data_IF_100700824264
#
_entry.id   IF_100700824264
#
_cell.length_a   1.000
_cell.length_b   1.000
_cell.length_c   1.000
_cell.angle_alpha   90.00
_cell.angle_beta   90.00
_cell.angle_gamma   90.00
#
_symmetry.space_group_name_H-M   'P 1'
#
loop_
_entity.id
_entity.type
_entity.pdbx_description
1 polymer ?
#
# COMPACT_ATOMS: atom_id res chain seq x y z
N UNK A 1 -19.70 -1.37 11.98
CA UNK A 1 -19.11 -2.06 10.82
C UNK A 1 -18.26 -2.90 10.77
N UNK A 2 -18.04 -4.03 10.06
CA UNK A 2 -17.56 -5.05 9.35
C UNK A 2 -16.62 -5.07 8.50
N UNK A 3 -14.99 -5.16 9.11
CA UNK A 3 -14.04 -4.59 8.06
C UNK A 3 -13.90 -6.52 7.89
N UNK A 4 -13.44 -6.06 6.64
CA UNK A 4 -13.06 -7.93 6.02
C UNK A 4 -11.65 -7.42 6.11
N UNK A 5 -11.09 -8.93 7.07
CA UNK A 5 -10.06 -8.92 7.20
C UNK A 5 -9.00 -10.16 6.97
N UNK A 6 -9.42 -10.61 5.45
CA UNK A 6 -8.67 -11.06 4.57
C UNK A 6 -8.61 -11.29 3.29
N UNK A 7 -8.26 -10.97 2.36
CA UNK A 7 -8.21 -10.98 0.73
C UNK A 7 -6.94 -11.56 0.06
N UNK A 8 -7.87 -12.19 -1.04
CA UNK A 8 -7.06 -13.27 -1.48
C UNK A 8 -7.30 -12.77 -3.39
N UNK A 9 -6.39 -11.99 -4.31
CA UNK A 9 -6.85 -11.27 -5.57
C UNK A 9 -5.69 -11.31 -6.16
N UNK A 10 -5.78 -10.69 -7.39
CA UNK A 10 -4.64 -10.00 -8.19
C UNK A 10 -4.90 -8.86 -8.59
N UNK A 11 -3.68 -8.52 -8.59
CA UNK A 11 -3.63 -6.64 -8.42
C UNK A 11 -2.63 -6.37 -9.56
N UNK A 12 -3.50 -5.66 -10.50
CA UNK A 12 -2.77 -4.79 -11.76
C UNK A 12 -2.43 -3.53 -11.40
N UNK A 13 -1.46 -3.33 -12.47
CA UNK A 13 -0.72 -1.39 -11.92
C UNK A 13 -0.66 -0.85 -13.37
N UNK A 14 -0.91 0.20 -13.77
CA UNK A 14 -1.08 1.16 -14.33
C UNK A 14 -0.70 2.59 -14.24
N UNK A 15 0.55 3.38 -14.71
CA UNK A 15 1.04 4.35 -14.54
C UNK A 15 0.64 5.14 -15.79
N UNK A 16 -0.37 6.31 -15.37
CA UNK A 16 -1.43 7.25 -16.08
C UNK A 16 -1.19 8.42 -16.05
N UNK A 17 -0.58 9.34 -17.29
CA UNK A 17 -0.89 10.41 -17.05
C UNK A 17 -2.66 10.79 -16.93
N UNK A 18 -2.25 12.61 -16.90
CA UNK A 18 -4.07 12.83 -16.50
C UNK A 18 -5.01 12.56 -17.90
N UNK A 19 -4.44 13.09 -18.90
CA UNK A 19 -5.67 12.19 -20.24
C UNK A 19 -6.04 10.88 -20.12
N UNK A 20 -4.97 10.02 -19.66
CA UNK A 20 -5.22 8.82 -19.88
C UNK A 20 -6.32 8.39 -18.62
N UNK A 21 -6.08 9.23 -17.42
CA UNK A 21 -7.11 8.63 -16.31
C UNK A 21 -8.23 9.19 -16.50
N UNK A 22 -8.50 10.66 -17.34
CA UNK A 22 -9.73 11.23 -17.82
C UNK A 22 -10.71 9.95 -18.96
N UNK A 23 -10.20 9.57 -19.59
CA UNK A 23 -10.66 8.27 -20.43
C UNK A 23 -10.83 6.90 -19.87
N UNK A 24 -10.17 6.91 -18.77
CA UNK A 24 -10.36 5.53 -18.31
C UNK A 24 -11.51 5.85 -17.28
N UNK A 25 -12.06 6.96 -16.27
CA UNK A 25 -12.92 7.23 -15.82
C UNK A 25 -14.03 7.44 -16.83
N UNK A 26 -14.36 8.06 -17.60
CA UNK A 26 -15.09 8.28 -18.63
C UNK A 26 -15.74 6.89 -18.97
N UNK A 27 -14.81 5.71 -19.35
CA UNK A 27 -15.38 4.44 -19.71
C UNK A 27 -15.62 3.65 -18.34
N UNK A 28 -15.32 3.94 -17.10
CA UNK A 28 -16.05 3.82 -15.76
C UNK A 28 -16.87 4.25 -15.40
N UNK A 29 -17.38 4.88 -16.09
CA UNK A 29 -18.72 5.52 -15.67
C UNK A 29 -20.22 4.90 -15.44
N UNK A 30 -20.41 4.02 -16.83
CA UNK A 30 -21.59 3.16 -16.64
C UNK A 30 -21.24 2.11 -15.63
N UNK A 31 -20.34 1.57 -15.08
CA UNK A 31 -20.01 0.22 -14.79
C UNK A 31 -19.52 0.28 -13.16
N UNK A 32 -19.36 1.41 -12.91
CA UNK A 32 -18.45 1.68 -11.63
C UNK A 32 -19.14 2.78 -11.08
N UNK A 33 -19.18 2.82 -9.51
CA UNK A 33 -19.43 3.99 -9.25
C UNK A 33 -18.02 4.17 -7.31
N UNK A 34 -17.83 5.66 -7.36
CA UNK A 34 -16.91 5.49 -6.34
C UNK A 34 -17.52 5.22 -4.88
N UNK A 35 -16.49 4.91 -4.07
CA UNK A 35 -17.01 4.34 -2.77
C UNK A 35 -17.78 5.93 -1.86
N UNK A 36 -18.49 5.18 -1.00
CA UNK A 36 -19.03 6.23 0.19
C UNK A 36 -17.88 7.16 1.13
N UNK A 37 -16.30 6.89 0.94
CA UNK A 37 -15.61 7.44 1.20
C UNK A 37 -14.73 8.95 0.41
N UNK A 38 -15.27 8.69 -0.85
CA UNK A 38 -14.76 9.62 -2.07
C UNK A 38 -12.88 9.78 -1.85
N UNK A 39 -12.51 10.50 -1.86
CA UNK A 39 -11.22 10.78 -1.93
C UNK A 39 -10.40 11.15 -0.63
N UNK A 40 -9.40 10.33 -0.29
CA UNK A 40 -8.98 9.97 1.06
C UNK A 40 -7.60 9.76 1.10
N UNK A 41 -7.25 10.38 2.41
CA UNK A 41 -5.43 10.48 2.16
C UNK A 41 -5.23 9.36 2.93
N UNK A 42 -4.50 8.61 2.30
CA UNK A 42 -3.77 7.19 3.16
C UNK A 42 -2.57 7.05 4.02
N UNK A 43 -2.47 6.81 5.13
CA UNK A 43 -1.23 7.31 5.85
C UNK A 43 -0.61 5.28 6.01
N UNK A 44 0.61 5.26 6.02
CA UNK A 44 1.45 3.82 6.09
C UNK A 44 2.71 4.24 6.65
N UNK A 45 3.19 2.88 7.52
CA UNK A 45 4.34 3.06 8.23
C UNK A 45 4.74 1.56 7.36
N UNK A 46 5.82 1.59 6.90
CA UNK A 46 6.28 0.70 6.72
C UNK A 46 7.54 0.01 7.40
N UNK A 47 7.03 -1.60 7.86
CA UNK A 47 8.42 -2.03 8.92
C UNK A 47 9.23 -2.79 8.10
N UNK A 48 10.70 -2.55 7.94
CA UNK A 48 11.83 -3.86 7.45
C UNK A 48 12.84 -3.66 8.77
N UNK A 49 13.55 -4.68 8.30
CA UNK A 49 14.84 -4.66 9.05
C UNK A 49 16.02 -3.21 8.83
N UNK A 50 16.83 -2.89 9.66
CA UNK A 50 17.99 -1.75 9.74
C UNK A 50 18.54 -1.90 7.94
N UNK A 51 18.66 -3.21 7.58
CA UNK A 51 19.67 -3.40 5.94
C UNK A 51 18.47 -3.51 4.98
N UNK A 52 16.77 -3.18 5.25
CA UNK A 52 15.92 -3.25 4.15
C UNK A 52 16.15 -4.83 3.54
N UNK A 53 16.20 -5.89 4.62
CA UNK A 53 15.76 -7.08 3.87
C UNK A 53 14.74 -7.61 2.92
N UNK A 54 13.48 -6.91 3.83
CA UNK A 54 12.02 -7.34 3.11
C UNK A 54 11.70 -6.48 1.97
N UNK A 55 12.53 -5.33 1.20
CA UNK A 55 12.06 -4.73 0.60
C UNK A 55 13.76 -5.09 -0.65
N UNK A 56 14.52 -5.16 -0.58
CA UNK A 56 15.68 -5.46 -1.36
C UNK A 56 14.91 -7.11 -1.71
N UNK A 57 14.56 -7.89 -1.29
CA UNK A 57 14.11 -9.15 -1.51
C UNK A 57 13.16 -9.06 -2.66
N UNK A 58 12.48 -8.20 -2.09
CA UNK A 58 10.84 -7.88 -2.93
C UNK A 58 11.19 -6.86 -4.24
N UNK A 59 12.08 -6.49 -4.55
CA UNK A 59 13.02 -6.11 -6.10
C UNK A 59 13.60 -7.06 -6.53
N UNK A 60 14.10 -7.82 -6.14
CA UNK A 60 14.18 -9.15 -7.03
C UNK A 60 13.37 -10.08 -7.73
N UNK A 61 12.42 -9.66 -7.71
CA UNK A 61 11.29 -10.71 -7.95
C UNK A 61 10.70 -11.73 -7.90
N UNK A 62 10.81 -12.14 -6.79
CA UNK A 62 11.14 -13.60 -6.05
C UNK A 62 9.23 -14.29 -6.51
N UNK A 63 9.38 -15.30 -6.08
CA UNK A 63 8.28 -16.38 -6.17
C UNK A 63 7.32 -15.78 -5.35
N UNK A 64 7.54 -15.54 -3.69
CA UNK A 64 7.37 -15.41 -2.72
C UNK A 64 7.49 -14.14 -2.20
N UNK A 65 6.98 -13.40 -1.77
CA UNK A 65 7.46 -11.94 -1.27
C UNK A 65 6.33 -11.41 0.01
N UNK A 66 7.13 -10.57 1.02
CA UNK A 66 5.82 -10.23 2.03
C UNK A 66 6.27 -8.69 2.14
N UNK A 67 5.13 -8.34 2.85
CA UNK A 67 5.73 -7.07 3.68
C UNK A 67 4.46 -6.67 5.15
N UNK A 68 5.28 -5.98 6.01
CA UNK A 68 4.39 -5.57 7.04
C UNK A 68 4.23 -4.01 7.10
N UNK A 69 3.08 -3.35 7.20
CA UNK A 69 2.81 -1.85 7.51
C UNK A 69 1.78 -2.00 8.56
N UNK A 70 1.78 -0.70 9.15
CA UNK A 70 0.71 -0.03 9.67
C UNK A 70 0.14 1.23 8.95
N UNK A 71 -1.51 0.95 9.15
CA UNK A 71 -1.94 2.16 7.98
C UNK A 71 -3.46 2.51 9.27
N UNK A 72 -3.43 4.04 8.17
CA UNK A 72 -4.35 4.87 9.00
C UNK A 72 -5.35 5.41 7.49
N UNK A 73 -6.70 5.66 7.41
CA UNK A 73 -7.43 6.73 6.63
C UNK A 73 -7.43 8.41 7.29
N UNK A 74 -6.65 8.83 8.39
CA UNK A 74 -7.25 9.81 8.84
C UNK A 74 -5.74 10.32 9.76
N UNK A 75 -5.52 11.50 10.41
CA UNK A 75 -4.93 11.28 11.34
C UNK A 75 -5.02 10.81 12.61
N UNK A 76 -3.66 10.19 13.19
CA UNK A 76 -4.04 9.25 14.39
C UNK A 76 -3.25 9.74 15.89
N UNK A 77 -4.39 9.94 16.70
CA UNK A 77 -3.95 10.37 17.98
C UNK A 77 -3.60 8.62 18.78
N UNK A 78 -2.88 9.02 19.50
CA UNK A 78 -2.43 7.49 20.41
C UNK A 78 -3.15 6.53 20.93
N UNK A 79 -4.71 6.64 20.86
CA UNK A 79 -6.06 5.60 21.36
C UNK A 79 -6.66 5.71 19.86
N UNK A 80 -6.44 6.07 18.52
CA UNK A 80 -6.99 5.54 17.36
C UNK A 80 -6.24 4.13 17.14
N UNK A 81 -7.80 3.63 16.40
CA UNK A 81 -7.56 2.21 16.17
C UNK A 81 -6.46 2.39 14.75
N UNK A 82 -5.64 1.44 14.44
CA UNK A 82 -4.70 1.57 12.61
C UNK A 82 -4.68 0.44 12.61
N UNK A 83 -4.57 -0.27 11.35
CA UNK A 83 -4.83 -1.62 10.99
C UNK A 83 -3.25 -2.02 10.20
N UNK A 84 -3.23 -3.14 11.12
CA UNK A 84 -1.62 -3.98 11.45
C UNK A 84 -2.29 -4.93 10.06
N UNK A 85 -0.97 -4.39 8.82
CA UNK A 85 -1.37 -5.20 7.74
C UNK A 85 0.05 -6.50 7.61
N UNK A 86 -0.37 -7.23 7.40
CA UNK A 86 0.45 -8.13 6.60
C UNK A 86 0.60 -8.72 5.12
N UNK A 87 0.93 -8.44 4.05
CA UNK A 87 0.81 -8.46 2.63
C UNK A 87 1.59 -9.79 2.02
N UNK A 88 1.33 -11.21 1.76
CA UNK A 88 1.83 -12.01 1.11
C UNK A 88 1.92 -11.64 -0.36
N UNK A 89 2.65 -12.18 -1.20
CA UNK A 89 2.53 -12.71 -2.79
C UNK A 89 3.44 -13.55 -2.68
N UNK A 90 2.49 -14.61 -3.73
CA UNK A 90 2.69 -16.01 -4.11
C UNK A 90 2.48 -16.05 -5.21
N UNK A 91 3.18 -16.54 -6.39
CA UNK A 91 2.58 -16.62 -7.93
C UNK A 91 1.71 -15.58 -8.31
N UNK A 92 2.29 -14.00 -8.08
CA UNK A 92 1.26 -13.54 -8.54
C UNK A 92 -0.18 -13.29 -7.95
N UNK A 93 -1.02 -14.04 -7.05
CA UNK A 93 -1.51 -13.96 -5.99
C UNK A 93 -1.60 -12.87 -4.94
N UNK A 94 -2.23 -12.12 -4.31
CA UNK A 94 -1.92 -10.93 -3.39
C UNK A 94 -3.05 -11.79 -2.05
N UNK A 95 -2.44 -12.07 -1.17
CA UNK A 95 -2.55 -12.25 0.12
C UNK A 95 -2.67 -11.03 0.89
N UNK A 96 -3.33 -10.44 1.64
CA UNK A 96 -3.46 -9.93 2.26
C UNK A 96 -4.40 -9.86 3.90
N UNK A 97 -3.82 -10.04 5.33
CA UNK A 97 -4.65 -9.91 6.58
C UNK A 97 -4.15 -8.70 7.06
N UNK A 98 -4.92 -8.00 8.36
CA UNK A 98 -4.95 -7.40 9.14
C UNK A 98 -5.56 -7.57 10.30
N UNK A 99 -4.89 -6.88 11.49
CA UNK A 99 -6.14 -6.69 12.27
C UNK A 99 -6.06 -5.12 13.04
N UNK A 100 -7.16 -5.08 13.56
CA UNK A 100 -7.77 -3.19 14.28
C UNK A 100 -7.15 -3.12 15.36
N UNK A 101 -6.78 -2.42 15.49
CA UNK A 101 -5.98 -2.58 17.27
C UNK A 101 -5.45 -1.10 17.69
N UNK A 102 -5.37 -0.26 18.88
CA UNK A 102 -4.92 0.80 18.79
C UNK A 102 -3.45 1.04 18.82
N UNK A 103 -3.51 2.50 18.15
CA UNK A 103 -1.79 2.60 18.19
C UNK A 103 -0.69 2.47 18.84
N UNK A 104 -0.91 3.15 20.01
CA UNK A 104 -0.14 3.06 21.24
C UNK A 104 -0.14 0.99 21.21
N UNK A 105 -0.63 0.09 21.35
CA UNK A 105 -0.51 -1.08 21.83
C UNK A 105 0.33 -1.34 20.46
N UNK A 106 -0.28 -1.05 19.22
CA UNK A 106 1.07 -1.58 18.04
C UNK A 106 2.13 -0.86 18.01
N UNK A 107 2.40 0.25 18.53
CA UNK A 107 3.70 0.88 18.40
C UNK A 107 4.81 0.01 19.99
N UNK A 108 3.49 0.01 20.88
CA UNK A 108 4.57 -0.01 21.96
C UNK A 108 4.91 -1.71 22.06
N UNK A 109 3.96 -2.58 21.20
CA UNK A 109 4.76 -4.05 21.03
C UNK A 109 5.15 -4.21 20.27
N UNK A 110 5.43 -3.29 19.10
CA UNK A 110 6.72 -3.59 18.25
C UNK A 110 8.45 -2.66 18.68
N UNK A 111 8.38 -1.77 19.61
CA UNK A 111 9.40 -1.46 20.17
C UNK A 111 9.56 -2.00 21.44
N UNK A 112 9.11 -2.93 22.38
CA UNK A 112 9.32 -3.82 23.42
C UNK A 112 9.59 -5.00 22.75
N UNK A 113 9.69 -5.54 21.60
CA UNK A 113 9.24 -6.75 21.23
C UNK A 113 8.19 -7.90 21.57
N UNK A 114 7.29 -7.75 22.53
CA UNK A 114 5.94 -8.18 23.36
C UNK A 114 4.87 -8.52 21.93
N UNK A 115 4.71 -9.49 22.18
CA UNK A 115 3.04 -9.90 21.22
C UNK A 115 2.27 -8.82 21.03
N UNK A 116 1.47 -9.00 20.20
CA UNK A 116 0.41 -8.21 20.17
C UNK A 116 -0.80 -8.52 20.76
N UNK A 117 -1.43 -7.89 21.72
CA UNK A 117 -2.57 -8.42 22.68
C UNK A 117 -3.78 -9.36 22.08
N UNK A 118 -3.98 -10.72 21.04
CA UNK A 118 -5.00 -10.80 20.51
C UNK A 118 -4.79 -12.26 20.30
N UNK A 119 -5.56 -12.84 20.50
CA UNK A 119 -5.87 -14.14 20.08
C UNK A 119 -6.22 -14.42 18.76
N UNK A 120 -5.32 -14.74 17.60
CA UNK A 120 -5.87 -15.07 16.56
C UNK A 120 -4.62 -15.35 15.52
N UNK A 121 -5.44 -16.32 14.82
CA UNK A 121 -4.24 -16.83 13.48
C UNK A 121 -3.83 -15.70 12.84
N UNK A 122 -4.25 -14.42 12.66
CA UNK A 122 -3.37 -13.15 12.02
C UNK A 122 -2.53 -12.53 12.82
N UNK A 123 -2.75 -12.94 14.66
CA UNK A 123 -1.89 -11.95 15.20
C UNK A 123 -0.72 -12.93 15.47
N UNK A 124 -0.94 -14.31 15.64
CA UNK A 124 0.11 -15.35 15.35
C UNK A 124 0.95 -15.03 14.23
N UNK A 125 0.37 -14.71 13.04
CA UNK A 125 1.41 -14.78 11.65
C UNK A 125 2.17 -13.71 11.87
N UNK A 126 1.59 -12.51 12.30
CA UNK A 126 2.65 -11.07 12.62
C UNK A 126 3.49 -11.22 13.30
N UNK A 127 3.43 -12.20 14.36
CA UNK A 127 4.53 -12.58 15.91
C UNK A 127 5.22 -13.54 14.53
N UNK A 128 5.08 -14.27 14.31
CA UNK A 128 6.16 -15.49 13.98
C UNK A 128 6.53 -14.46 12.64
N UNK A 129 6.20 -13.65 11.74
CA UNK A 129 6.42 -12.87 10.90
C UNK A 129 7.72 -11.59 11.59
N UNK A 130 7.77 -10.95 12.88
CA UNK A 130 8.67 -10.30 13.54
C UNK A 130 9.93 -11.09 14.04
N UNK A 131 9.84 -12.47 14.47
CA UNK A 131 10.45 -13.61 14.96
C UNK A 131 11.37 -13.56 13.90
N UNK A 132 11.19 -14.24 12.50
CA UNK A 132 11.47 -14.81 11.68
C UNK A 132 12.34 -13.55 11.20
N UNK A 133 12.17 -12.47 11.07
CA UNK A 133 13.28 -11.12 10.45
C UNK A 133 13.72 -10.57 11.19
N UNK A 134 13.08 -10.54 12.82
CA UNK A 134 13.74 -10.18 13.95
C UNK A 134 13.80 -8.56 13.58
N UNK A 135 14.34 -8.20 14.92
CA UNK A 135 14.64 -6.38 14.72
C UNK A 135 13.96 -5.68 13.55
N UNK A 136 12.71 -5.84 13.61
CA UNK A 136 11.76 -4.83 12.24
C UNK A 136 11.54 -3.45 13.12
N UNK A 137 11.81 -2.46 12.29
CA UNK A 137 11.54 -0.87 12.84
C UNK A 137 10.94 -0.23 11.74
N UNK A 138 10.14 0.59 12.18
CA UNK A 138 9.43 1.55 11.02
C UNK A 138 10.53 1.85 10.52
N UNK A 139 10.73 1.84 8.91
CA UNK A 139 11.57 2.51 8.16
C UNK A 139 11.02 3.45 7.15
N UNK A 140 9.68 3.46 6.51
CA UNK A 140 9.12 4.58 5.92
C UNK A 140 8.07 4.68 5.77
N UNK A 141 7.87 6.66 5.96
CA UNK A 141 6.19 6.63 5.96
C UNK A 141 6.20 7.12 4.85
N UNK A 142 4.61 6.86 4.10
CA UNK A 142 4.62 6.94 2.74
C UNK A 142 2.70 7.09 3.10
N UNK A 143 2.58 8.43 2.17
CA UNK A 143 0.92 8.62 2.08
C UNK A 143 1.03 8.85 0.98
N UNK A 144 -0.79 8.85 0.52
CA UNK A 144 -1.06 9.42 -0.91
C UNK A 144 -2.33 9.30 -0.72
N UNK A 145 -3.02 10.19 -2.06
CA UNK A 145 -4.85 10.56 -2.01
C UNK A 145 -5.13 9.14 -2.70
N UNK A 146 -6.43 8.92 -2.15
CA UNK A 146 -6.84 7.74 -3.22
C UNK A 146 -8.42 7.99 -3.35
N UNK A 147 -8.82 7.92 -4.36
CA UNK A 147 -10.16 7.23 -5.22
C UNK A 147 -10.88 6.32 -5.23
N UNK A 148 -11.68 5.84 -5.05
CA UNK A 148 -11.75 3.98 -5.00
C UNK A 148 -12.97 4.33 -5.28
N UNK A 149 -13.12 3.08 -6.61
CA UNK A 149 -14.30 2.67 -7.33
C UNK A 149 -14.69 1.06 -7.27
N UNK A 150 -15.55 0.37 -7.09
CA UNK A 150 -16.63 -1.10 -6.92
C UNK A 150 -17.38 -0.92 -8.07
N UNK A 151 -17.32 -2.30 -9.10
CA UNK A 151 -18.24 -2.18 -9.91
C UNK A 151 -19.59 -2.34 -9.50
N UNK A 152 -20.69 -1.86 -10.09
CA UNK A 152 -22.23 -1.88 -9.91
C UNK A 152 -23.19 -3.45 -10.24
N UNK A 153 -22.05 -4.14 -10.69
CA UNK A 153 -22.79 -5.51 -11.22
C UNK A 153 -22.66 -6.82 -10.00
N UNK A 154 -21.95 -5.92 -8.89
CA UNK A 154 -21.60 -6.51 -7.21
C UNK A 154 -21.08 -7.79 -7.59
N UNK A 155 -20.04 -7.90 -8.54
CA UNK A 155 -18.72 -8.60 -8.85
C UNK A 155 -17.35 -7.79 -7.74
N UNK A 156 -16.10 -8.91 -7.03
CA UNK A 156 -15.39 -8.05 -6.31
C UNK A 156 -14.54 -7.26 -7.28
N UNK A 157 -14.73 -6.68 -8.17
CA UNK A 157 -14.04 -6.29 -9.28
C UNK A 157 -13.74 -4.25 -9.02
N UNK A 158 -12.68 -3.87 -8.03
CA UNK A 158 -12.15 -2.51 -7.78
C UNK A 158 -11.18 -1.91 -8.42
N UNK A 159 -11.80 -0.45 -8.97
CA UNK A 159 -10.31 0.21 -9.20
C UNK A 159 -9.61 1.20 -8.05
N UNK A 160 -8.35 1.60 -8.30
CA UNK A 160 -8.60 2.40 -7.03
C UNK A 160 -7.29 3.31 -7.44
N UNK A 161 -7.44 4.71 -7.59
CA UNK A 161 -6.62 5.96 -8.43
C UNK A 161 -6.04 6.35 -6.91
N UNK A 162 -4.49 6.25 -7.02
CA UNK A 162 -3.38 6.81 -5.86
C UNK A 162 -2.71 8.06 -6.43
N UNK A 163 -2.82 9.21 -6.15
CA UNK A 163 -1.90 10.87 -6.97
C UNK A 163 -1.23 11.34 -5.41
N UNK A 164 -0.67 12.16 -5.35
CA UNK A 164 0.62 12.84 -4.64
C UNK A 164 0.74 11.73 -3.93
N UNK A 165 1.65 10.80 -4.01
CA UNK A 165 1.96 9.58 -3.55
C UNK A 165 3.61 10.33 -3.08
N UNK A 166 3.73 10.61 -1.72
CA UNK A 166 4.87 10.90 -0.81
C UNK A 166 5.35 9.51 -0.26
N UNK A 167 6.83 10.41 0.38
CA UNK A 167 7.37 9.22 0.96
C UNK A 167 8.43 9.99 2.05
N UNK A 168 8.76 9.54 3.26
CA UNK A 168 9.78 10.44 4.20
C UNK A 168 10.28 8.54 4.93
N UNK A 169 11.81 9.86 5.80
CA UNK A 169 12.42 8.36 6.33
C UNK A 169 12.37 8.80 7.92
N UNK A 170 12.16 10.67 7.97
CA UNK A 170 12.40 10.90 9.78
C UNK A 170 10.84 11.35 9.96
N UNK A 171 10.68 11.53 11.47
CA UNK A 171 9.10 11.43 11.28
C UNK A 171 8.06 10.48 11.20
N UNK A 172 8.19 9.48 11.53
CA UNK A 172 7.59 8.11 11.06
C UNK A 172 6.36 8.10 11.80
N UNK A 173 5.52 9.25 11.42
CA UNK A 173 4.11 8.66 12.64
C UNK A 173 2.78 9.03 11.67
N UNK A 174 1.91 7.96 11.78
CA UNK A 174 0.64 8.46 11.79
C UNK A 174 -0.13 9.65 11.76
N UNK A 175 0.24 10.15 12.81
CA UNK A 175 -0.64 11.44 13.16
C UNK A 175 0.17 12.65 12.91
N UNK A 176 1.07 12.75 11.96
CA UNK A 176 2.12 13.86 11.51
C UNK A 176 1.92 14.72 10.48
N UNK A 177 1.80 15.80 9.67
CA UNK A 177 1.34 16.15 8.47
C UNK A 177 2.09 15.83 7.54
N UNK A 178 1.03 15.79 6.30
CA UNK A 178 1.17 15.21 4.73
C UNK A 178 2.42 16.36 4.41
N UNK A 179 3.50 15.34 4.23
CA UNK A 179 4.72 16.15 3.34
C UNK A 179 5.61 14.68 3.40
N UNK A 180 6.79 15.55 2.27
CA UNK A 180 7.44 13.95 1.50
C UNK A 180 8.26 14.35 0.62
N UNK A 181 9.00 13.61 -0.06
CA UNK A 181 9.49 13.67 -1.42
C UNK A 181 8.31 12.55 -1.98
N UNK A 182 7.90 13.05 -3.61
CA UNK A 182 7.11 12.84 -4.57
C UNK A 182 7.58 10.98 -4.95
N UNK A 183 6.94 10.50 -5.28
CA UNK A 183 7.41 9.38 -5.87
C UNK A 183 6.90 8.94 -7.44
N UNK A 184 6.11 9.86 -8.25
CA UNK A 184 5.66 10.15 -9.19
C UNK A 184 5.34 11.55 -9.69
N UNK A 185 5.75 11.96 -11.08
CA UNK A 185 5.55 12.90 -11.59
C UNK A 185 4.43 13.69 -11.10
N UNK A 186 4.39 15.11 -11.46
CA UNK A 186 3.04 16.52 -11.47
C UNK A 186 2.18 15.29 -12.10
N UNK A 187 0.93 15.00 -11.90
CA UNK A 187 -0.31 14.75 -12.88
C UNK A 187 -0.17 13.37 -13.39
N UNK A 188 0.84 12.50 -12.99
CA UNK A 188 1.02 11.35 -12.45
C UNK A 188 0.10 10.32 -11.96
N UNK A 189 -0.87 9.37 -12.06
CA UNK A 189 -1.48 8.95 -11.09
C UNK A 189 -0.71 7.21 -11.31
N UNK A 190 -1.57 6.55 -10.42
CA UNK A 190 -1.32 5.09 -10.20
C UNK A 190 -2.63 4.19 -10.16
N UNK A 191 -2.79 4.21 -11.14
CA UNK A 191 -4.21 3.16 -11.03
C UNK A 191 -3.82 1.59 -10.68
N UNK A 192 -4.30 0.99 -9.97
CA UNK A 192 -4.84 -0.27 -9.25
C UNK A 192 -5.80 -0.99 -9.41
N UNK A 193 -5.66 -2.13 -10.27
CA UNK A 193 -6.78 -2.68 -10.79
C UNK A 193 -6.84 -4.57 -9.77
N UNK A 194 -7.83 -4.49 -8.94
CA UNK A 194 -8.03 -5.72 -8.16
C UNK A 194 -9.04 -6.30 -8.61
N UNK A 195 -9.31 -7.74 -8.56
CA UNK A 195 -10.09 -8.63 -8.98
C UNK A 195 -9.59 -10.18 -8.47
N UNK A 196 -10.80 -11.13 -8.02
CA UNK A 196 -10.54 -12.39 -7.78
C UNK A 196 -10.19 -13.29 -9.30
N UNK A 197 -11.35 -12.73 -10.49
CA UNK A 197 -11.14 -13.04 -11.10
C UNK A 197 -10.97 -12.71 -12.94
N UNK A 198 -11.65 -12.71 -13.46
CA UNK A 198 -10.71 -12.34 -14.84
C UNK A 198 -11.25 -10.29 -14.91
N UNK A 199 -11.13 -9.94 -15.48
CA UNK A 199 -10.99 -7.67 -16.07
C UNK A 199 -12.23 -8.21 -16.70
N UNK A 200 -13.03 -7.58 -16.48
CA UNK A 200 -14.29 -6.99 -17.14
C UNK A 200 -14.04 -6.99 -18.75
N UNK A 201 -14.64 -7.34 -19.86
CA UNK A 201 -14.48 -6.67 -21.06
C UNK A 201 -14.33 -5.66 -21.30
N UNK A 202 -15.09 -4.49 -21.01
CA UNK A 202 -15.53 -3.26 -21.24
C UNK A 202 -13.49 -2.13 -20.72
N UNK A 203 -13.34 -2.95 -19.91
CA UNK A 203 -11.93 -2.29 -19.27
C UNK A 203 -11.10 -2.50 -19.96
N UNK A 204 -10.91 -3.95 -20.21
CA UNK A 204 -9.37 -4.79 -21.21
C UNK A 204 -9.72 -4.13 -22.56
N UNK A 205 -10.78 -3.44 -22.94
CA UNK A 205 -11.05 -3.07 -24.66
C UNK A 205 -10.64 -1.51 -24.64
N UNK A 206 -10.97 -0.51 -23.20
CA UNK A 206 -10.70 0.32 -22.87
C UNK A 206 -8.61 0.24 -22.59
N UNK A 207 -8.32 -0.61 -22.05
CA UNK A 207 -6.96 -0.31 -21.39
C UNK A 207 -6.47 -0.83 -23.27
N UNK A 208 -6.44 -1.37 -23.45
CA UNK A 208 -5.89 -1.81 -25.54
C UNK A 208 -6.42 -0.52 -26.09
N UNK A 209 -7.30 -0.14 -26.45
CA UNK A 209 -7.58 1.17 -27.07
C UNK A 209 -7.24 2.16 -26.79
N UNK A 210 -6.48 2.51 -25.49
CA UNK A 210 -5.61 3.35 -24.85
C UNK A 210 -4.28 3.18 -24.86
N UNK A 211 -3.97 1.92 -25.26
CA UNK A 211 -2.35 1.37 -25.59
C UNK A 211 -1.71 1.56 -23.74
N UNK A 212 -2.31 0.91 -23.11
CA UNK A 212 -2.32 1.40 -21.65
C UNK A 212 -1.60 -0.04 -21.04
N UNK A 213 -0.30 -0.09 -20.44
CA UNK A 213 0.29 -1.38 -19.88
C UNK A 213 0.54 -1.48 -19.20
N UNK A 214 0.74 -2.64 -18.22
CA UNK A 214 0.58 -2.87 -16.73
C UNK A 214 1.73 -2.38 -16.45
N UNK A 215 2.63 -2.17 -15.63
CA UNK A 215 3.66 -1.70 -14.88
C UNK A 215 3.88 -2.76 -13.53
N UNK A 216 4.53 -2.69 -12.93
CA UNK A 216 5.23 -3.49 -11.42
C UNK A 216 6.07 -2.69 -10.88
N UNK A 217 5.18 -1.17 -10.61
CA UNK A 217 5.40 -0.07 -9.27
C UNK A 217 4.64 -0.69 -8.29
N UNK A 218 5.80 -0.25 -7.50
CA UNK A 218 5.55 -0.63 -6.14
C UNK A 218 5.61 0.86 -4.93
N UNK A 219 5.23 1.40 -4.72
CA UNK A 219 5.27 2.60 -3.19
C UNK A 219 6.29 2.44 -2.76
N UNK A 220 6.77 1.35 -1.69
CA UNK A 220 7.63 0.98 -1.10
C UNK A 220 8.93 0.94 -1.75
N UNK A 221 9.03 0.16 -2.57
CA UNK A 221 10.20 -0.25 -4.03
C UNK A 221 10.78 1.40 -3.95
N UNK A 222 9.82 1.63 -4.93
CA UNK A 222 10.50 3.22 -5.48
C UNK A 222 10.93 3.95 -4.58
N UNK A 223 10.23 4.04 -3.10
CA UNK A 223 10.14 4.99 -2.14
C UNK A 223 11.97 4.03 -1.80
N UNK A 224 12.23 3.08 -1.77
CA UNK A 224 13.81 2.31 -1.34
C UNK A 224 14.47 3.12 -2.60
N UNK A 225 14.60 2.50 -3.66
CA UNK A 225 15.27 2.88 -4.84
C UNK A 225 15.74 4.60 -4.92
N UNK A 226 14.39 5.49 -4.07
CA UNK A 226 14.96 7.01 -4.21
C UNK A 226 16.15 7.28 -3.13
N UNK A 227 15.75 6.70 -2.16
CA UNK A 227 16.55 6.86 -0.57
C UNK A 227 17.91 6.00 -1.18
N UNK A 228 18.04 5.35 -1.70
CA UNK A 228 19.74 4.72 -2.35
C UNK A 228 19.84 5.78 -3.45
N UNK A 229 19.48 6.50 -4.30
CA UNK A 229 19.95 7.16 -5.32
C UNK A 229 20.46 8.38 -4.84
N UNK A 230 19.44 8.58 -4.01
CA UNK A 230 19.71 10.01 -2.79
C UNK A 230 21.32 10.27 -2.06
N UNK A 231 21.04 8.86 -1.05
CA UNK A 231 22.33 8.39 -0.50
C UNK A 231 23.53 8.22 -1.20
N UNK A 232 23.52 7.81 -2.46
CA UNK A 232 24.40 7.36 -3.41
C UNK A 232 25.11 9.12 -3.77
N UNK A 233 24.38 9.79 -4.43
CA UNK A 233 24.65 11.29 -4.79
C UNK A 233 24.99 12.57 -3.53
N UNK A 234 25.51 11.83 -2.27
CA UNK A 234 25.50 12.26 -1.17
C UNK A 234 24.77 13.58 -0.62
N UNK A 235 23.37 13.55 -1.07
CA UNK A 235 22.51 13.95 -0.53
C UNK A 235 21.73 13.90 1.00
N UNK A 236 22.06 12.80 1.28
CA UNK A 236 21.83 12.67 2.82
C UNK A 236 23.14 12.49 3.63
N UNK A 237 23.31 13.84 3.99
CA UNK A 237 24.46 14.09 5.26
C UNK A 237 23.21 13.98 6.36
N UNK A 238 24.28 13.00 7.46
CA UNK A 238 24.09 12.49 8.51
C UNK A 238 23.59 13.60 9.50
N UNK A 239 21.95 13.90 9.81
CA UNK A 239 22.14 14.48 11.39
C UNK A 239 21.23 13.84 11.91
#
# INVERSE_FOLDING_TARGET
MVYQMTFKRYELKYLLNKKEKEEILLAMKPHMKLDDYGRTVIRNIYFDTENFRLIRRSLEKPVYKEKLRIRSYKPVQITDPVFVEIKKKYKSVVYKRRLLLPEKTVMESFRTGEPLPVCSQIGDEIQYFREYYKNLQPSVFLSYEREAFYSLDGSDFRVTFDENILYRRNDISLGSEIYGHPLLGKQQTLMEIKTSGGIPLWMSETLTKHHLYKTSFSKYGSAYQRMMEAAMQGEYCYA
#
